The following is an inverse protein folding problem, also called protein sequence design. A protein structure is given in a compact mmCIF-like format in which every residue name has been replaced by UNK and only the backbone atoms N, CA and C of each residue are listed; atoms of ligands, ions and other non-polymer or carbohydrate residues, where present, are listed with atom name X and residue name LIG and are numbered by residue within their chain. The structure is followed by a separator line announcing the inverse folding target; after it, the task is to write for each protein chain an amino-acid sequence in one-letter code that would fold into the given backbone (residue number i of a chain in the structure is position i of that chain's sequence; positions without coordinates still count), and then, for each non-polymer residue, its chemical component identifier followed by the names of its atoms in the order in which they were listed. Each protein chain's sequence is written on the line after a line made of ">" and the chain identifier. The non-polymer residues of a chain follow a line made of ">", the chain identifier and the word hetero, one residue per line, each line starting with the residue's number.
data_IF_147937190619
#
_entry.id   IF_147937190619
#
_cell.length_a   1.000
_cell.length_b   1.000
_cell.length_c   1.000
_cell.angle_alpha   90.00
_cell.angle_beta   90.00
_cell.angle_gamma   90.00
#
_symmetry.space_group_name_H-M   'P 1'
#
loop_
_entity.id
_entity.type
_entity.pdbx_description
1 polymer ?
#
# COMPACT_ATOMS: atom_id res chain seq x y z
N UNK A 1 55.83 0.13 -4.83
CA UNK A 1 54.71 1.11 -5.04
C UNK A 1 53.81 0.16 -5.11
N UNK A 2 53.29 -0.15 -3.49
CA UNK A 2 51.91 -1.27 -3.41
C UNK A 2 50.32 -0.79 -3.79
N UNK A 3 49.88 -1.24 -5.08
CA UNK A 3 48.56 -1.33 -5.25
C UNK A 3 47.56 -1.51 -4.61
N UNK A 4 47.00 -0.79 -3.33
CA UNK A 4 45.58 -1.09 -2.81
C UNK A 4 45.24 -1.36 -2.99
N UNK A 5 44.64 -2.52 -3.50
CA UNK A 5 43.04 -2.84 -4.22
C UNK A 5 41.99 -2.63 -3.20
N UNK A 6 41.45 -1.31 -3.08
CA UNK A 6 40.58 -1.04 -2.70
C UNK A 6 38.81 -1.81 -3.06
N UNK A 7 38.92 -2.99 -2.63
CA UNK A 7 37.60 -4.11 -3.16
C UNK A 7 36.75 -3.20 -3.05
N UNK A 8 36.07 -2.92 -3.88
CA UNK A 8 34.00 -1.78 -3.50
C UNK A 8 33.80 -3.06 -4.14
N UNK A 9 33.11 -3.25 -3.40
CA UNK A 9 31.95 -4.43 -2.88
C UNK A 9 30.27 -3.69 -4.17
N UNK A 10 30.46 -4.38 -4.82
CA UNK A 10 29.16 -3.73 -6.06
C UNK A 10 28.05 -4.83 -5.49
N UNK A 11 26.41 -3.71 -5.74
CA UNK A 11 25.62 -4.46 -5.73
C UNK A 11 25.28 -5.44 -7.14
N UNK A 12 24.71 -6.65 -6.78
CA UNK A 12 24.65 -7.58 -8.28
C UNK A 12 23.08 -7.16 -8.81
N UNK A 13 22.50 -6.45 -7.75
CA UNK A 13 20.65 -5.99 -8.28
C UNK A 13 20.57 -4.75 -9.00
N UNK A 14 21.48 -3.69 -8.86
CA UNK A 14 21.96 -1.96 -8.90
C UNK A 14 23.31 -1.84 -9.28
N UNK A 15 23.37 -0.56 -9.78
CA UNK A 15 24.59 -0.05 -9.92
C UNK A 15 25.83 0.40 -8.86
N UNK A 16 24.91 0.13 -7.85
CA UNK A 16 25.24 0.60 -6.02
C UNK A 16 26.96 -0.08 -5.63
N UNK A 17 27.71 0.83 -4.82
CA UNK A 17 29.26 0.00 -4.90
C UNK A 17 29.50 0.66 -3.37
N UNK A 18 29.97 0.08 -2.51
CA UNK A 18 30.14 -0.42 -1.61
C UNK A 18 31.57 -0.37 -0.74
N UNK A 19 32.42 0.58 0.35
CA UNK A 19 33.27 0.29 1.11
C UNK A 19 33.70 -1.14 1.72
N UNK A 20 32.25 -1.46 1.86
CA UNK A 20 32.51 -2.77 2.91
C UNK A 20 31.66 -3.98 2.54
N UNK A 21 31.39 -5.45 2.81
CA UNK A 21 30.73 -6.53 2.88
C UNK A 21 29.40 -5.83 3.65
N UNK A 22 29.88 -5.39 4.54
CA UNK A 22 28.18 -5.08 5.54
C UNK A 22 27.74 -3.89 5.19
N UNK A 23 27.99 -2.91 4.53
CA UNK A 23 27.34 -2.06 3.83
C UNK A 23 26.55 -2.49 2.87
N UNK A 24 27.15 -3.10 1.72
CA UNK A 24 26.32 -4.01 0.78
C UNK A 24 25.19 -4.54 1.06
N UNK A 25 25.74 -5.54 2.65
CA UNK A 25 24.69 -6.22 3.15
C UNK A 25 22.91 -5.56 3.43
N UNK A 26 23.49 -4.58 4.36
CA UNK A 26 22.54 -3.89 4.75
C UNK A 26 21.88 -3.03 3.71
N UNK A 27 22.33 -2.15 2.89
CA UNK A 27 22.17 -1.56 1.42
C UNK A 27 20.56 -2.86 0.74
N UNK A 28 21.45 -4.32 0.44
CA UNK A 28 20.71 -5.06 0.13
C UNK A 28 19.67 -5.51 0.78
N UNK A 29 19.72 -5.46 2.44
CA UNK A 29 18.82 -5.47 3.29
C UNK A 29 17.53 -4.31 3.31
N UNK A 30 17.84 -3.01 2.74
CA UNK A 30 16.62 -1.99 2.99
C UNK A 30 16.45 -1.28 1.38
N UNK A 31 17.47 -1.66 0.67
CA UNK A 31 16.95 -1.15 -0.81
C UNK A 31 16.91 -2.46 -1.71
N UNK A 32 17.37 -3.58 -1.33
CA UNK A 32 16.72 -4.71 -2.54
C UNK A 32 16.44 -5.85 -1.65
N UNK A 33 15.89 -5.32 -0.38
CA UNK A 33 14.71 -6.29 0.29
C UNK A 33 13.66 -6.62 -0.76
N UNK A 34 13.90 -7.66 -1.87
CA UNK A 34 13.27 -7.54 -2.55
C UNK A 34 11.75 -8.03 -1.91
N UNK A 35 11.18 -7.17 -1.26
CA UNK A 35 9.83 -7.56 -0.95
C UNK A 35 9.12 -8.40 -2.33
N UNK A 36 9.12 -9.66 -1.42
CA UNK A 36 8.67 -11.09 -2.52
C UNK A 36 7.44 -10.31 -3.30
N UNK A 37 8.08 -10.40 -4.43
CA UNK A 37 7.59 -9.58 -5.40
C UNK A 37 6.38 -10.62 -6.47
N UNK A 38 5.48 -10.82 -5.83
CA UNK A 38 4.53 -12.15 -6.48
C UNK A 38 4.46 -11.72 -7.72
N UNK A 39 4.47 -12.26 -8.66
CA UNK A 39 3.37 -11.80 -10.10
C UNK A 39 2.52 -12.52 -10.02
N UNK A 40 1.22 -12.33 -11.24
CA UNK A 40 0.34 -13.19 -11.09
C UNK A 40 0.46 -13.78 -12.58
N UNK A 41 0.59 -14.58 -12.61
CA UNK A 41 0.76 -15.70 -13.91
C UNK A 41 -0.58 -14.93 -14.85
N UNK A 42 -1.13 -15.02 -14.38
CA UNK A 42 -2.58 -15.22 -15.39
C UNK A 42 -2.74 -13.55 -16.07
N UNK A 43 -2.05 -12.39 -15.58
CA UNK A 43 -2.19 -11.11 -16.16
C UNK A 43 -0.76 -10.56 -15.95
N UNK A 44 0.62 -11.13 -15.50
CA UNK A 44 1.85 -10.47 -15.11
C UNK A 44 1.85 -9.58 -14.53
N UNK A 45 1.22 -9.11 -13.52
CA UNK A 45 1.18 -8.24 -12.74
C UNK A 45 2.00 -8.11 -11.62
N UNK A 46 2.93 -7.69 -11.13
CA UNK A 46 3.82 -8.07 -10.27
C UNK A 46 3.46 -6.60 -8.67
N UNK A 47 3.29 -7.61 -7.58
CA UNK A 47 2.80 -6.99 -6.15
C UNK A 47 4.24 -6.94 -5.18
N UNK A 48 4.36 -6.04 -4.52
CA UNK A 48 5.15 -5.60 -3.61
C UNK A 48 4.64 -6.80 -1.96
N UNK A 49 3.46 -7.55 -2.27
CA UNK A 49 3.39 -8.36 -0.72
C UNK A 49 2.52 -9.28 -0.74
N UNK A 50 2.51 -10.20 -0.56
CA UNK A 50 2.23 -11.36 -0.63
C UNK A 50 0.24 -10.72 -0.44
N UNK A 51 0.18 -10.77 0.18
CA UNK A 51 -1.76 -9.89 0.79
C UNK A 51 -2.39 -9.18 -0.49
N UNK A 52 -1.38 -8.44 -1.02
CA UNK A 52 -1.82 -7.26 -2.15
C UNK A 52 -1.85 -8.11 -3.31
N UNK A 53 -1.11 -9.11 -3.62
CA UNK A 53 -1.76 -10.46 -4.76
C UNK A 53 -2.34 -11.22 -4.38
N UNK A 54 -2.73 -11.70 -3.36
CA UNK A 54 -3.74 -12.91 -3.05
C UNK A 54 -5.02 -11.54 -3.36
N UNK A 55 -4.97 -10.07 -2.81
CA UNK A 55 -6.68 -9.71 -2.95
C UNK A 55 -6.50 -9.21 -4.60
N UNK A 56 -5.58 -8.92 -5.24
CA UNK A 56 -5.57 -9.05 -6.77
C UNK A 56 -5.66 -10.32 -7.21
N UNK A 57 -5.83 -11.64 -7.11
CA UNK A 57 -6.18 -12.79 -7.53
C UNK A 57 -7.66 -13.04 -7.31
N UNK A 58 -8.16 -12.72 -5.81
CA UNK A 58 -9.48 -12.99 -5.26
C UNK A 58 -10.41 -11.95 -5.86
N UNK A 59 -10.00 -10.58 -6.04
CA UNK A 59 -10.87 -9.62 -7.01
C UNK A 59 -10.95 -9.41 -8.64
N UNK A 60 -9.96 -9.89 -9.17
CA UNK A 60 -9.67 -9.55 -10.88
C UNK A 60 -9.69 -10.97 -11.41
N UNK A 61 -9.59 -12.39 -10.56
CA UNK A 61 -9.21 -13.47 -11.47
C UNK A 61 -10.26 -14.66 -10.76
N UNK A 62 -10.52 -14.64 -9.72
CA UNK A 62 -11.53 -15.35 -8.92
C UNK A 62 -12.93 -15.03 -9.28
N UNK A 63 -13.70 -16.07 -9.71
CA UNK A 63 -14.99 -16.18 -9.92
C UNK A 63 -15.82 -16.16 -8.69
N UNK A 64 -15.29 -16.00 -7.70
CA UNK A 64 -15.92 -16.37 -6.03
C UNK A 64 -16.64 -15.49 -6.22
N UNK A 65 -18.16 -15.98 -6.25
CA UNK A 65 -19.39 -14.46 -5.97
C UNK A 65 -19.61 -14.24 -4.38
N UNK A 66 -18.46 -14.70 -3.39
CA UNK A 66 -18.50 -14.04 -1.82
C UNK A 66 -17.38 -13.08 -2.00
N UNK A 67 -16.90 -12.51 -3.26
CA UNK A 67 -16.57 -10.92 -3.16
C UNK A 67 -17.30 -9.83 -2.94
N UNK A 68 -17.09 -9.26 -1.81
CA UNK A 68 -18.05 -8.18 -1.41
C UNK A 68 -17.83 -7.02 -2.90
N UNK A 69 -18.75 -7.04 -2.83
CA UNK A 69 -19.25 -5.47 -4.32
C UNK A 69 -20.41 -4.28 -4.34
N UNK A 70 -20.03 -3.34 -4.83
CA UNK A 70 -21.38 -2.28 -4.27
C UNK A 70 -22.16 -2.51 -5.39
N UNK A 71 -23.51 -2.54 -4.93
CA UNK A 71 -24.61 -2.49 -5.72
C UNK A 71 -25.16 -1.68 -6.70
N UNK A 72 -24.45 -1.03 -6.66
CA UNK A 72 -25.07 0.89 -7.42
C UNK A 72 -23.51 0.90 -8.77
N UNK A 73 -22.55 0.22 -8.46
CA UNK A 73 -21.42 0.82 -9.65
C UNK A 73 -20.98 -0.57 -9.71
N UNK A 74 -21.26 -1.66 -9.20
CA UNK A 74 -20.36 -3.20 -9.77
C UNK A 74 -18.99 -3.44 -9.05
N UNK A 75 -18.57 -2.25 -8.15
CA UNK A 75 -16.91 -2.34 -7.71
C UNK A 75 -17.22 -3.42 -7.06
N UNK A 76 -15.84 -4.51 -7.08
CA UNK A 76 -15.54 -5.49 -6.67
C UNK A 76 -14.28 -4.83 -5.07
N UNK A 77 -15.20 -5.55 -3.87
CA UNK A 77 -13.25 -5.03 -2.89
C UNK A 77 -13.02 -6.03 -2.08
N UNK A 78 -12.19 -5.96 -0.93
CA UNK A 78 -11.20 -6.87 -0.41
C UNK A 78 -12.11 -7.93 0.33
N UNK A 79 -12.71 -6.59 0.92
CA UNK A 79 -13.00 -6.94 2.79
C UNK A 79 -14.29 -5.97 2.59
N UNK A 80 -15.56 -6.98 3.31
CA UNK A 80 -16.60 -5.94 3.65
C UNK A 80 -16.80 -4.34 4.43
N UNK A 81 -15.28 -3.97 5.09
CA UNK A 81 -15.20 -2.61 5.82
C UNK A 81 -14.60 -1.75 4.60
N UNK A 82 -13.61 -2.67 3.37
CA UNK A 82 -13.55 -1.69 2.44
C UNK A 82 -15.14 -1.08 1.40
N UNK A 83 -15.59 -2.23 1.49
CA UNK A 83 -16.64 -1.88 0.74
C UNK A 83 -17.77 -1.22 1.51
N UNK A 84 -17.71 -0.71 2.73
CA UNK A 84 -18.84 -0.21 3.68
C UNK A 84 -18.19 1.31 3.48
N UNK A 85 -16.84 1.42 3.49
CA UNK A 85 -15.97 3.02 3.09
C UNK A 85 -16.28 3.20 1.72
N UNK A 86 -16.08 2.50 0.91
CA UNK A 86 -16.73 3.30 -0.56
C UNK A 86 -17.94 3.30 -0.64
N UNK A 87 -19.00 2.70 -0.11
CA UNK A 87 -20.23 3.28 -0.14
C UNK A 87 -20.85 4.87 0.23
N UNK A 88 -19.97 5.12 0.92
CA UNK A 88 -19.65 6.48 1.47
C UNK A 88 -19.37 7.61 0.34
N UNK A 89 -19.01 7.22 -0.30
CA UNK A 89 -18.91 7.87 -1.45
C UNK A 89 -20.28 8.54 -2.13
N UNK A 90 -21.01 7.18 -2.31
CA UNK A 90 -22.19 7.33 -3.32
C UNK A 90 -23.55 7.96 -2.56
N UNK A 91 -23.52 7.65 -0.86
CA UNK A 91 -23.96 8.77 -0.12
C UNK A 91 -23.11 10.06 0.66
N UNK A 92 -24.40 11.08 0.52
CA UNK A 92 -24.35 12.54 1.08
C UNK A 92 -24.82 12.31 2.80
N UNK A 93 -24.35 11.49 3.41
CA UNK A 93 -24.39 11.22 4.59
C UNK A 93 -22.64 11.35 4.92
N UNK A 94 -23.09 12.11 6.22
CA UNK A 94 -21.93 12.47 7.23
C UNK A 94 -21.57 12.03 8.34
N UNK A 95 -20.76 10.81 8.87
CA UNK A 95 -21.12 9.89 9.64
C UNK A 95 -19.69 10.40 11.27
N UNK A 96 -19.26 11.39 11.18
CA UNK A 96 -18.39 11.75 11.92
C UNK A 96 -18.30 13.71 12.17
N UNK A 97 -18.41 14.28 13.28
CA UNK A 97 -18.75 15.24 13.64
C UNK A 97 -17.67 16.13 14.09
N UNK A 98 -17.37 17.28 14.15
CA UNK A 98 -16.62 17.84 15.12
C UNK A 98 -16.61 18.61 16.23
N UNK A 99 -16.88 17.90 17.22
CA UNK A 99 -16.93 18.52 18.65
C UNK A 99 -17.15 19.49 18.88
N UNK A 100 -16.32 20.63 18.32
CA UNK A 100 -16.34 22.01 18.35
C UNK A 100 -17.43 23.03 17.59
N UNK A 101 -16.79 22.79 16.29
CA UNK A 101 -17.75 23.17 15.28
C UNK A 101 -18.83 22.79 14.62
N UNK A 102 -19.25 21.09 15.39
CA UNK A 102 -20.05 20.66 14.86
C UNK A 102 -20.07 20.23 13.35
N UNK A 103 -19.20 20.94 12.32
CA UNK A 103 -18.83 20.49 10.74
C UNK A 103 -19.01 18.80 11.17
N UNK A 104 -19.35 18.33 9.94
CA UNK A 104 -19.81 16.81 9.79
C UNK A 104 -18.80 16.65 8.37
N UNK A 105 -18.12 15.17 8.61
CA UNK A 105 -17.04 14.68 7.86
C UNK A 105 -17.88 12.97 7.76
N UNK A 106 -17.33 12.79 6.33
CA UNK A 106 -17.55 11.52 5.56
C UNK A 106 -16.30 10.18 6.84
N UNK A 107 -15.39 10.90 6.80
CA UNK A 107 -14.18 10.14 7.36
C UNK A 107 -13.82 10.95 8.44
N UNK A 108 -13.14 10.00 9.60
CA UNK A 108 -12.61 10.03 10.73
C UNK A 108 -11.54 11.06 10.43
N UNK A 109 -10.41 10.59 9.72
CA UNK A 109 -9.20 10.88 9.39
C UNK A 109 -9.55 12.70 9.19
N UNK A 110 -10.32 12.93 8.43
CA UNK A 110 -11.05 14.00 7.95
C UNK A 110 -11.38 14.92 8.87
N UNK A 111 -11.83 14.77 10.26
CA UNK A 111 -12.79 15.14 11.32
C UNK A 111 -10.98 15.15 11.95
N UNK A 112 -10.24 14.79 12.34
CA UNK A 112 -8.27 14.92 12.95
C UNK A 112 -8.10 15.74 12.21
N UNK A 113 -7.91 15.33 11.00
CA UNK A 113 -7.26 16.72 10.71
C UNK A 113 -7.73 18.45 10.38
N UNK A 114 -9.18 18.35 10.49
CA UNK A 114 -9.71 19.70 10.87
C UNK A 114 -10.08 20.00 12.45
N UNK A 115 -9.32 19.17 13.20
CA UNK A 115 -9.58 19.42 14.74
C UNK A 115 -8.52 20.53 14.83
N UNK A 116 -7.17 20.11 14.19
CA UNK A 116 -6.11 20.88 13.97
C UNK A 116 -6.29 22.38 13.87
N UNK A 117 -6.86 22.45 13.03
CA UNK A 117 -7.69 23.97 12.55
C UNK A 117 -8.85 24.53 12.99
N UNK A 118 -9.41 23.68 13.33
CA UNK A 118 -11.13 24.12 13.53
C UNK A 118 -11.03 25.03 14.88
N UNK A 119 -11.21 26.62 14.74
CA UNK A 119 -11.85 27.54 15.60
C UNK A 119 -13.31 27.40 15.94
N UNK A 120 -13.52 27.62 17.20
CA UNK A 120 -14.54 27.83 17.66
C UNK A 120 -15.18 28.53 17.14
#
# INVERSE_FOLDING_TARGET
>A
MGLQEQGTFSCPECNGSFSSMEALLEHRRTVHKSSYHVMCEECGKVFRSTSGYRNHQKIRHSSDSNVPFCKICGKKFSSSSRLFEHRKKHSDQTYYACQKCGKSFKHARSVKRHDIVCKQ
#
